data_IF_379093079003
#
_entry.id   IF_379093079003
#
_cell.length_a   1.000
_cell.length_b   1.000
_cell.length_c   1.000
_cell.angle_alpha   90.00
_cell.angle_beta   90.00
_cell.angle_gamma   90.00
#
_symmetry.space_group_name_H-M   'P 1'
#
loop_
_entity.id
_entity.type
_entity.pdbx_description
1 polymer ?
#
# COMPACT_ATOMS: atom_id res chain seq x y z
N UNK A 1 -24.88 -17.64 -11.21
CA UNK A 1 -25.73 -16.77 -10.77
C UNK A 1 -25.16 -15.55 -9.96
N UNK A 2 -25.47 -14.64 -11.05
CA UNK A 2 -25.14 -13.01 -10.79
C UNK A 2 -25.31 -12.25 -8.87
N UNK A 3 -25.08 -12.04 -8.00
CA UNK A 3 -25.90 -11.68 -6.71
C UNK A 3 -26.25 -10.73 -6.75
N UNK A 4 -27.62 -10.18 -6.16
CA UNK A 4 -28.98 -9.06 -6.65
C UNK A 4 -27.64 -7.83 -6.27
N UNK A 5 -28.22 -7.02 -7.01
CA UNK A 5 -28.09 -5.73 -6.87
C UNK A 5 -27.64 -4.98 -5.62
N UNK A 6 -29.08 -5.32 -4.61
CA UNK A 6 -28.92 -4.62 -3.45
C UNK A 6 -28.14 -5.30 -2.57
N UNK A 7 -27.70 -6.36 -2.80
CA UNK A 7 -26.16 -7.24 -1.62
C UNK A 7 -24.97 -6.80 -2.17
N UNK A 8 -24.86 -6.17 -3.86
CA UNK A 8 -24.02 -5.58 -4.31
C UNK A 8 -23.54 -4.06 -4.02
N UNK A 9 -24.57 -3.43 -3.70
CA UNK A 9 -25.13 -2.06 -3.12
C UNK A 9 -24.71 -2.18 -1.57
N UNK A 10 -24.70 -3.12 -0.39
CA UNK A 10 -24.34 -2.82 0.59
C UNK A 10 -22.65 -3.07 0.98
N UNK A 11 -22.56 -4.24 -0.02
CA UNK A 11 -21.02 -4.46 0.31
C UNK A 11 -19.96 -3.15 -0.28
N UNK A 12 -20.43 -2.63 -1.12
CA UNK A 12 -19.53 -1.56 -1.51
C UNK A 12 -19.92 -0.08 -0.89
N UNK A 13 -20.93 0.07 0.21
CA UNK A 13 -20.75 1.11 1.19
C UNK A 13 -20.19 0.11 2.27
N UNK A 14 -20.04 -0.80 2.42
CA UNK A 14 -19.43 -1.07 3.49
C UNK A 14 -17.37 -1.15 3.27
N UNK A 15 -17.11 -0.99 1.87
CA UNK A 15 -15.92 -0.87 1.58
C UNK A 15 -15.54 0.55 1.89
N UNK A 16 -16.58 1.61 1.51
CA UNK A 16 -16.13 3.30 1.56
C UNK A 16 -16.54 3.31 3.27
N UNK A 17 -17.19 2.94 4.09
CA UNK A 17 -17.10 3.45 5.43
C UNK A 17 -16.07 2.40 5.95
N UNK A 18 -15.45 1.18 5.68
CA UNK A 18 -14.61 0.77 6.13
C UNK A 18 -13.18 1.75 5.87
N UNK A 19 -13.04 2.41 4.80
CA UNK A 19 -12.00 2.95 4.18
C UNK A 19 -11.56 4.23 5.06
N UNK A 20 -13.18 5.35 4.64
CA UNK A 20 -13.54 6.11 5.93
C UNK A 20 -12.73 6.35 7.75
N UNK A 21 -13.16 4.99 8.02
CA UNK A 21 -13.06 4.55 9.36
C UNK A 21 -11.16 4.42 9.55
N UNK A 22 -10.62 3.45 8.74
CA UNK A 22 -8.96 3.07 8.73
C UNK A 22 -8.49 4.95 8.46
N UNK A 23 -9.12 5.90 7.01
CA UNK A 23 -8.12 7.18 7.38
C UNK A 23 -8.34 7.90 8.46
N UNK A 24 -9.33 8.02 9.40
CA UNK A 24 -9.87 8.77 10.89
C UNK A 24 -8.97 8.25 11.79
N UNK A 25 -8.86 7.03 11.98
CA UNK A 25 -8.27 6.49 13.26
C UNK A 25 -6.67 6.48 12.72
N UNK A 26 -6.04 6.43 11.14
CA UNK A 26 -4.69 6.82 11.02
C UNK A 26 -4.41 7.84 10.96
N UNK A 27 -5.44 9.33 11.23
CA UNK A 27 -4.72 10.57 11.32
C UNK A 27 -5.02 10.88 12.73
N UNK A 28 -6.02 10.38 13.65
CA UNK A 28 -5.91 10.17 14.90
C UNK A 28 -4.02 9.67 15.44
N UNK A 29 -4.12 8.68 15.17
CA UNK A 29 -2.81 8.03 15.69
C UNK A 29 -1.67 8.78 15.52
N UNK A 30 -1.85 9.01 13.65
CA UNK A 30 -0.72 10.15 13.39
C UNK A 30 -0.47 11.56 14.57
N UNK A 31 -1.57 11.76 14.45
CA UNK A 31 -1.66 13.30 15.23
C UNK A 31 -1.28 13.01 17.27
N UNK A 32 -1.55 11.66 17.59
CA UNK A 32 -1.40 11.43 18.98
C UNK A 32 0.36 11.15 18.62
N UNK A 33 0.32 10.24 17.74
CA UNK A 33 2.51 10.05 17.93
C UNK A 33 3.03 11.59 17.42
N UNK A 34 2.10 12.62 16.95
CA UNK A 34 3.17 13.68 16.62
C UNK A 34 3.53 14.64 18.44
N UNK A 35 2.64 14.09 19.61
CA UNK A 35 3.03 14.73 20.67
C UNK A 35 3.55 14.19 21.49
N UNK A 36 3.78 12.72 20.94
CA UNK A 36 4.74 11.92 22.06
C UNK A 36 6.23 12.41 22.13
N UNK A 37 6.60 12.13 23.15
CA UNK A 37 8.22 12.63 23.85
C UNK A 37 9.25 11.09 23.62
N UNK A 38 8.04 10.15 24.11
CA UNK A 38 9.25 8.71 24.06
C UNK A 38 9.41 7.98 22.56
N UNK A 39 10.26 8.05 22.08
CA UNK A 39 11.14 7.58 20.59
C UNK A 39 10.29 6.20 20.04
N UNK A 40 10.39 5.78 21.09
CA UNK A 40 9.75 4.10 21.04
C UNK A 40 8.66 4.08 21.08
N UNK A 41 7.65 4.89 21.20
CA UNK A 41 6.21 4.87 21.54
C UNK A 41 5.96 5.89 20.06
N UNK A 42 6.35 6.66 20.18
CA UNK A 42 6.16 7.72 18.79
C UNK A 42 6.78 6.61 17.31
N UNK A 43 7.67 5.84 17.37
CA UNK A 43 7.85 4.71 16.07
C UNK A 43 6.76 4.18 16.21
N UNK A 44 6.21 3.44 17.37
CA UNK A 44 4.90 2.50 17.09
C UNK A 44 3.91 3.18 17.07
N UNK A 45 3.42 3.78 17.39
CA UNK A 45 2.13 4.81 17.38
C UNK A 45 2.25 4.91 16.11
N UNK A 46 3.30 5.66 15.56
CA UNK A 46 3.48 6.12 13.73
C UNK A 46 3.27 4.96 13.04
N UNK A 47 3.63 3.98 13.46
CA UNK A 47 3.89 2.48 13.11
C UNK A 47 2.23 1.99 12.38
N UNK A 48 1.29 1.72 13.96
CA UNK A 48 0.39 1.82 13.89
C UNK A 48 -0.64 2.36 12.38
N UNK A 49 -0.40 4.02 12.98
CA UNK A 49 -0.90 5.21 11.92
C UNK A 49 -0.60 4.42 10.54
N UNK A 50 0.61 4.05 10.01
CA UNK A 50 0.49 3.67 8.82
C UNK A 50 -0.12 2.34 8.24
N UNK A 51 -0.46 0.85 9.50
CA UNK A 51 -0.87 0.11 9.40
C UNK A 51 -2.81 0.72 8.71
N UNK A 52 -3.35 1.77 9.96
CA UNK A 52 -4.67 1.95 9.15
C UNK A 52 -4.48 2.80 8.25
N UNK A 53 -3.69 3.62 7.87
CA UNK A 53 -3.22 3.88 6.44
C UNK A 53 -3.13 3.16 5.24
N UNK A 54 -2.84 1.70 5.17
CA UNK A 54 -2.93 0.67 4.40
C UNK A 54 -4.35 -0.01 4.24
N UNK A 55 -4.56 -0.19 5.71
CA UNK A 55 -6.26 -0.61 5.58
C UNK A 55 -7.20 0.04 4.66
N UNK A 56 -6.71 1.59 4.84
CA UNK A 56 -7.74 2.48 4.18
C UNK A 56 -7.60 2.60 2.78
N UNK A 57 -5.80 2.24 2.07
CA UNK A 57 -6.01 1.71 0.70
C UNK A 57 -6.52 0.43 -0.04
N UNK A 58 -6.57 -0.33 1.05
CA UNK A 58 -6.69 -1.66 0.30
C UNK A 58 -8.89 -1.66 0.32
N UNK A 59 -9.25 -1.36 1.13
CA UNK A 59 -10.61 -1.06 0.92
C UNK A 59 -11.19 -0.16 -0.10
N UNK A 60 -10.17 1.20 -0.81
CA UNK A 60 -10.25 1.78 -1.56
C UNK A 60 -10.52 1.23 -2.97
N UNK A 61 -9.54 0.35 -3.08
CA UNK A 61 -8.93 -0.80 -3.90
C UNK A 61 -9.54 -1.91 -4.17
N UNK A 62 -10.58 -2.71 -3.21
CA UNK A 62 -11.47 -4.08 -3.70
C UNK A 62 -12.60 -3.14 -3.72
N UNK A 63 -13.32 -1.74 -3.34
CA UNK A 63 -14.47 -0.63 -3.94
C UNK A 63 -14.24 -0.49 -5.32
N UNK A 64 -12.81 -0.02 -5.80
CA UNK A 64 -12.59 0.26 -6.99
C UNK A 64 -12.78 -1.18 -8.37
N UNK A 65 -12.10 -2.34 -7.36
CA UNK A 65 -12.52 -3.04 -8.39
C UNK A 65 -13.68 -4.24 -8.33
N UNK A 66 -14.66 -3.76 -7.45
CA UNK A 66 -15.72 -3.94 -7.92
C UNK A 66 -16.61 -2.91 -8.63
N UNK A 67 -16.50 -2.00 -8.47
CA UNK A 67 -17.16 -0.65 -9.26
C UNK A 67 -16.82 -0.95 -10.35
N UNK A 68 -15.58 -1.30 -11.28
CA UNK A 68 -14.75 -1.04 -12.23
C UNK A 68 -14.29 0.08 -12.55
N UNK A 69 -13.71 1.02 -11.25
CA UNK A 69 -13.95 2.98 -11.31
C UNK A 69 -12.54 3.12 -11.35
N UNK A 70 -12.19 3.86 -12.42
CA UNK A 70 -10.74 4.21 -12.31
C UNK A 70 -10.23 5.40 -11.72
N UNK A 71 -11.30 6.42 -11.55
CA UNK A 71 -10.66 7.35 -10.41
C UNK A 71 -11.03 6.89 -8.86
N UNK A 72 -11.63 5.59 -8.29
CA UNK A 72 -11.69 5.57 -7.17
C UNK A 72 -10.61 4.71 -7.21
N UNK A 73 -9.58 4.07 -8.54
CA UNK A 73 -8.76 2.98 -8.30
C UNK A 73 -7.63 4.16 -7.84
N UNK A 74 -7.42 5.32 -8.96
CA UNK A 74 -6.57 6.35 -8.33
C UNK A 74 -6.16 6.74 -7.24
N UNK A 75 -7.18 7.03 -6.49
CA UNK A 75 -7.39 7.08 -5.33
C UNK A 75 -6.57 5.84 -4.39
N UNK A 76 -6.90 4.96 -4.34
CA UNK A 76 -6.39 3.34 -3.80
C UNK A 76 -4.79 3.70 -4.19
N UNK A 77 -4.10 4.21 -5.70
CA UNK A 77 -3.14 4.37 -5.72
C UNK A 77 -2.12 5.46 -4.79
N UNK A 78 -2.61 6.43 -4.66
CA UNK A 78 -2.49 8.00 -3.79
C UNK A 78 -1.94 7.38 -2.52
N UNK A 79 -3.31 6.52 -1.86
CA UNK A 79 -3.07 5.90 -0.72
C UNK A 79 -1.86 5.38 -0.27
N UNK A 80 -2.01 4.03 -1.42
CA UNK A 80 -0.68 3.12 -0.93
C UNK A 80 1.01 4.02 -1.35
N UNK A 81 0.98 5.03 -1.84
CA UNK A 81 2.02 5.98 -1.79
C UNK A 81 2.04 6.46 -0.93
N UNK A 82 1.25 7.47 -0.54
CA UNK A 82 0.86 7.81 1.02
C UNK A 82 1.26 7.26 2.09
N UNK A 83 1.04 5.95 2.22
CA UNK A 83 1.04 4.51 3.19
C UNK A 83 2.84 4.34 2.85
N UNK A 84 3.25 4.20 2.13
CA UNK A 84 4.64 3.95 1.71
C UNK A 84 5.63 4.99 2.38
N UNK A 85 5.47 6.54 2.14
CA UNK A 85 6.03 7.58 2.57
C UNK A 85 5.94 7.25 4.53
N UNK A 86 4.86 6.38 5.39
CA UNK A 86 4.96 6.71 6.54
C UNK A 86 5.63 5.56 6.72
N UNK A 87 5.46 4.07 5.89
CA UNK A 87 6.55 3.29 6.53
C UNK A 87 8.31 3.59 6.04
N UNK A 88 8.07 4.35 4.88
CA UNK A 88 9.69 5.13 5.17
C UNK A 88 10.14 5.61 6.21
N UNK A 89 9.19 6.73 6.94
CA UNK A 89 9.47 7.37 8.47
C UNK A 89 9.60 6.07 9.84
N UNK A 90 8.97 4.81 9.74
CA UNK A 90 8.86 3.77 10.57
C UNK A 90 10.23 3.49 10.32
N UNK A 91 10.69 3.20 8.79
CA UNK A 91 12.11 2.67 9.13
C UNK A 91 13.20 3.47 10.01
N UNK A 92 13.14 4.78 9.02
CA UNK A 92 14.02 6.00 9.83
C UNK A 92 14.00 5.66 11.10
N UNK A 93 13.12 5.83 11.67
CA UNK A 93 13.01 5.88 13.00
C UNK A 93 13.16 4.59 14.06
N UNK A 94 13.03 3.32 13.28
CA UNK A 94 13.49 1.99 14.06
C UNK A 94 15.28 1.69 13.59
N UNK A 95 15.72 2.59 12.64
CA UNK A 95 16.97 2.20 12.49
C UNK A 95 18.08 3.19 13.52
N UNK A 96 17.12 4.29 14.19
CA UNK A 96 17.95 4.87 15.18
C UNK A 96 17.64 4.18 16.64
N UNK A 97 16.64 3.45 16.67
CA UNK A 97 16.19 2.47 17.86
C UNK A 97 17.00 1.34 18.48
N UNK A 98 17.93 0.82 16.74
CA UNK A 98 17.90 -0.47 16.61
C UNK A 98 17.25 -2.08 16.83
N UNK A 99 15.82 -1.53 16.43
CA UNK A 99 15.17 -2.60 16.44
C UNK A 99 14.76 -3.02 14.36
N UNK A 100 15.50 -4.31 14.60
CA UNK A 100 15.81 -4.83 13.54
C UNK A 100 14.46 -5.23 12.77
N UNK A 101 13.97 -6.03 13.87
CA UNK A 101 12.80 -6.74 13.33
C UNK A 101 11.70 -5.71 12.96
N UNK A 102 11.29 -4.86 13.46
CA UNK A 102 10.18 -3.19 12.48
C UNK A 102 10.72 -2.79 11.59
N UNK A 103 12.04 -2.44 11.50
CA UNK A 103 12.78 -2.20 10.39
C UNK A 103 11.99 -2.76 9.02
N UNK A 104 13.01 -4.58 9.40
CA UNK A 104 12.04 -5.30 8.12
C UNK A 104 10.91 -5.64 8.02
N UNK A 105 10.40 -5.32 8.98
CA UNK A 105 8.53 -5.15 8.54
C UNK A 105 8.24 -3.90 8.14
N UNK A 106 8.51 -2.70 8.20
CA UNK A 106 8.39 -1.56 7.76
C UNK A 106 9.08 -1.72 5.94
N UNK A 107 10.28 -2.16 5.64
CA UNK A 107 10.35 -2.16 4.73
C UNK A 107 9.74 -3.19 3.45
N UNK A 108 9.20 -4.57 4.11
CA UNK A 108 8.20 -5.49 3.89
C UNK A 108 7.04 -4.55 3.19
N UNK A 109 6.71 -3.98 4.10
CA UNK A 109 5.28 -3.30 3.66
C UNK A 109 5.37 -2.25 2.58
N UNK A 110 6.81 -1.18 2.80
CA UNK A 110 6.82 -0.28 1.69
C UNK A 110 7.08 -1.08 -0.03
N UNK A 111 7.44 -2.36 0.28
CA UNK A 111 7.11 -3.11 -0.93
C UNK A 111 5.93 -3.17 -1.61
N UNK A 112 5.32 -3.75 -0.53
CA UNK A 112 3.60 -4.30 -0.66
C UNK A 112 3.12 -2.72 -1.22
N UNK A 113 3.15 -1.90 -0.96
CA UNK A 113 2.81 -0.77 -0.84
C UNK A 113 3.14 -0.15 -2.39
N UNK A 114 4.39 -0.29 -2.78
CA UNK A 114 4.79 -0.19 -4.10
C UNK A 114 4.15 -1.19 -5.42
N UNK A 115 3.90 -2.37 -5.05
CA UNK A 115 3.85 -3.64 -5.48
C UNK A 115 2.03 -3.42 -5.82
N UNK A 116 1.15 -3.33 -5.09
CA UNK A 116 -0.01 -2.91 -4.91
C UNK A 116 -0.07 -1.88 -6.01
N UNK A 117 0.65 -0.27 -5.73
CA UNK A 117 0.64 1.01 -6.94
C UNK A 117 1.19 0.05 -8.37
N UNK A 118 1.59 -0.67 -8.39
CA UNK A 118 2.21 -1.35 -10.01
C UNK A 118 1.15 -2.68 -10.09
N UNK A 119 0.47 -3.28 -9.15
CA UNK A 119 -0.99 -4.15 -9.74
C UNK A 119 -2.05 -3.04 -10.85
N UNK A 120 -2.06 -2.58 -9.50
CA UNK A 120 -3.42 -1.09 -9.84
C UNK A 120 -3.36 0.18 -11.08
N UNK A 121 -1.65 -0.10 -11.52
CA UNK A 121 -1.47 0.31 -12.73
C UNK A 121 -1.15 -0.52 -13.91
N UNK A 122 -0.82 -1.86 -13.84
CA UNK A 122 -0.52 -2.64 -14.58
C UNK A 122 -1.13 -2.41 -15.92
N UNK A 123 -2.27 -2.46 -16.00
CA UNK A 123 -3.37 -2.30 -17.00
C UNK A 123 -3.35 -1.11 -17.74
N UNK A 124 -2.70 -0.12 -17.71
CA UNK A 124 -2.78 1.37 -17.84
C UNK A 124 -0.83 0.93 -18.37
N UNK A 125 -0.26 0.76 -18.04
CA UNK A 125 0.91 0.32 -18.49
C UNK A 125 1.02 -0.31 -19.82
N UNK A 126 0.11 -1.68 -19.67
CA UNK A 126 -0.06 -2.62 -21.20
C UNK A 126 -0.34 -1.55 -22.02
N UNK A 127 -1.62 -0.99 -21.86
CA UNK A 127 -2.24 0.03 -22.78
C UNK A 127 -1.35 0.69 -23.04
N UNK A 128 -0.64 1.54 -22.64
CA UNK A 128 0.25 2.38 -22.98
C UNK A 128 1.27 2.34 -24.02
N UNK A 129 2.16 1.22 -23.10
CA UNK A 129 3.13 0.50 -24.06
C UNK A 129 2.97 0.45 -25.43
N UNK A 130 1.25 -0.37 -25.43
CA UNK A 130 1.19 -0.49 -27.21
C UNK A 130 0.69 0.44 -27.96
N UNK A 131 0.23 1.85 -26.95
CA UNK A 131 0.02 3.07 -28.12
C UNK A 131 1.16 3.80 -28.46
N UNK A 132 2.23 3.56 -27.77
CA UNK A 132 3.82 4.20 -27.67
C UNK A 132 4.68 2.90 -29.25
N UNK A 133 4.21 1.96 -29.01
CA UNK A 133 4.59 0.79 -30.00
C UNK A 133 4.03 1.37 -31.21
N UNK A 134 2.57 1.63 -31.25
CA UNK A 134 1.83 2.13 -32.54
C UNK A 134 3.03 3.28 -32.92
N UNK A 135 2.57 4.29 -32.16
CA UNK A 135 2.93 5.60 -32.49
C UNK A 135 5.10 5.31 -33.24
N UNK A 136 5.78 4.55 -32.09
CA UNK A 136 7.07 4.68 -33.07
C UNK A 136 7.10 3.80 -34.30
N UNK A 137 6.25 3.21 -34.50
CA UNK A 137 5.95 2.71 -35.75
C UNK A 137 4.99 3.48 -36.55
N UNK A 138 4.96 4.47 -36.43
CA UNK A 138 4.23 5.85 -37.58
C UNK A 138 2.73 4.97 -37.46
N UNK A 139 2.18 4.53 -36.64
CA UNK A 139 0.36 3.66 -36.84
C UNK A 139 -0.45 4.83 -35.82
N UNK A 140 0.01 5.77 -35.64
CA UNK A 140 -0.80 6.71 -34.48
C UNK A 140 -0.01 7.78 -33.98
N UNK A 141 -0.60 8.79 -33.66
CA UNK A 141 -0.38 9.74 -32.90
C UNK A 141 -0.52 10.31 -31.50
N UNK A 142 1.10 9.97 -31.33
CA UNK A 142 0.66 10.55 -29.57
C UNK A 142 0.61 11.28 -29.40
N UNK A 143 -0.79 12.07 -27.91
CA UNK A 143 -1.13 13.03 -27.59
C UNK A 143 -0.39 13.56 -26.23
N UNK A 144 0.21 14.61 -25.99
CA UNK A 144 1.33 15.08 -25.49
C UNK A 144 1.16 14.73 -23.87
N UNK A 145 -0.32 14.42 -23.43
CA UNK A 145 -0.89 14.10 -21.90
C UNK A 145 -0.59 12.49 -21.88
N UNK A 146 -0.39 11.68 -22.89
CA UNK A 146 -0.75 10.42 -22.99
C UNK A 146 0.91 9.99 -22.48
N UNK A 147 1.82 10.86 -22.96
CA UNK A 147 3.23 10.85 -23.06
C UNK A 147 4.12 10.92 -21.66
N UNK A 148 3.24 12.10 -21.26
CA UNK A 148 3.47 12.47 -19.59
C UNK A 148 3.24 11.30 -18.69
N UNK A 149 1.89 11.24 -18.58
CA UNK A 149 1.43 9.73 -18.49
C UNK A 149 2.35 8.52 -18.12
N UNK A 150 2.46 8.16 -19.50
CA UNK A 150 3.23 6.97 -20.08
C UNK A 150 4.87 6.91 -18.98
N UNK A 151 5.71 8.14 -18.89
CA UNK A 151 6.91 8.49 -18.43
C UNK A 151 6.79 8.05 -16.78
N UNK A 152 5.59 8.79 -15.87
CA UNK A 152 5.55 8.95 -14.74
C UNK A 152 5.06 7.27 -14.40
N UNK A 153 4.50 6.30 -15.57
CA UNK A 153 4.12 5.13 -14.86
C UNK A 153 5.23 3.87 -15.21
N UNK A 154 6.34 4.11 -16.36
CA UNK A 154 6.94 3.73 -16.83
C UNK A 154 8.55 3.47 -15.65
N UNK A 155 8.44 5.00 -15.38
CA UNK A 155 9.50 5.07 -14.13
C UNK A 155 9.39 4.39 -13.15
N UNK A 156 7.91 4.35 -12.53
CA UNK A 156 7.37 3.79 -11.55
C UNK A 156 7.42 1.93 -11.58
N UNK A 157 7.05 1.51 -12.76
CA UNK A 157 7.42 0.52 -13.48
C UNK A 157 9.00 0.16 -13.15
N UNK A 158 9.76 0.49 -13.35
CA UNK A 158 11.07 -0.03 -13.83
C UNK A 158 11.87 0.18 -12.37
N UNK A 159 11.50 0.68 -11.61
CA UNK A 159 11.64 1.06 -10.00
C UNK A 159 11.47 -0.32 -8.95
N UNK A 160 9.68 -0.06 -9.30
CA UNK A 160 9.16 -1.37 -8.68
C UNK A 160 9.40 -2.92 -9.14
N UNK A 161 9.56 -3.06 -10.39
CA UNK A 161 9.98 -4.45 -10.77
C UNK A 161 11.48 -5.49 -10.89
N UNK A 162 12.48 -3.95 -10.65
CA UNK A 162 13.94 -4.32 -10.14
C UNK A 162 13.70 -4.90 -9.12
N UNK A 163 12.94 -3.99 -7.99
CA UNK A 163 12.81 -4.37 -6.31
C UNK A 163 12.43 -5.99 -5.82
N UNK A 164 11.28 -5.96 -6.78
CA UNK A 164 10.26 -7.16 -6.75
C UNK A 164 11.16 -8.29 -7.39
N UNK A 165 11.97 -8.33 -8.18
CA UNK A 165 13.03 -9.01 -8.39
C UNK A 165 13.30 -9.81 -7.35
N UNK A 166 14.13 -8.53 -6.89
CA UNK A 166 15.71 -8.91 -5.93
C UNK A 166 14.44 -9.20 -4.69
N UNK A 167 13.45 -9.23 -4.43
CA UNK A 167 12.71 -9.40 -3.68
C UNK A 167 12.17 -11.13 -3.48
N UNK A 168 11.55 -11.26 -4.39
CA UNK A 168 10.79 -12.27 -5.13
C UNK A 168 12.15 -13.50 -5.31
N UNK A 169 13.19 -13.02 -5.76
CA UNK A 169 14.51 -13.94 -5.86
C UNK A 169 14.96 -14.04 -4.97
N UNK A 170 14.70 -13.57 -3.90
CA UNK A 170 15.63 -14.03 -2.13
C UNK A 170 16.83 -13.28 -2.14
N UNK A 171 17.43 -12.35 -2.75
CA UNK A 171 18.97 -11.41 -2.76
C UNK A 171 18.64 -10.97 -1.55
N UNK A 172 17.89 -10.39 -0.99
CA UNK A 172 18.55 -9.53 0.14
C UNK A 172 18.00 -10.07 1.68
N UNK A 173 17.39 -11.44 1.54
CA UNK A 173 17.02 -11.72 2.95
C UNK A 173 17.52 -13.00 3.42
N UNK A 174 19.16 -13.39 3.56
CA UNK A 174 19.61 -14.49 3.56
C UNK A 174 18.92 -15.57 4.89
N UNK A 175 18.96 -14.33 5.79
CA UNK A 175 18.24 -14.67 7.33
C UNK A 175 17.00 -15.00 7.75
N UNK A 176 16.40 -14.75 6.83
CA UNK A 176 14.61 -14.68 7.42
C UNK A 176 14.09 -15.58 6.27
N UNK A 177 13.98 -16.65 6.54
CA UNK A 177 13.27 -18.22 5.20
C UNK A 177 11.76 -17.64 5.36
N UNK A 178 11.05 -17.04 6.44
CA UNK A 178 10.14 -17.40 6.59
C UNK A 178 9.09 -16.76 6.40
N UNK A 179 9.62 -15.54 5.56
CA UNK A 179 8.73 -14.76 4.47
C UNK A 179 7.95 -15.36 3.12
N UNK A 180 6.52 -16.29 3.42
CA UNK A 180 6.16 -16.42 2.17
C UNK A 180 5.48 -15.30 1.23
N UNK A 181 6.20 -15.10 0.30
CA UNK A 181 5.97 -14.07 -0.38
C UNK A 181 4.06 -14.37 -1.14
N UNK A 182 3.99 -15.51 -1.17
CA UNK A 182 2.79 -15.89 -1.66
C UNK A 182 2.08 -15.56 -0.89
N UNK A 183 1.70 -15.36 0.65
CA UNK A 183 0.74 -14.50 1.69
C UNK A 183 1.27 -12.97 0.64
N UNK A 184 1.47 -12.65 0.96
CA UNK A 184 1.99 -11.36 0.83
C UNK A 184 1.29 -10.63 -0.49
N UNK A 185 1.45 -11.99 -1.82
CA UNK A 185 0.72 -11.56 -2.92
C UNK A 185 -0.51 -11.47 -2.83
N UNK A 186 -1.38 -12.04 -1.75
CA UNK A 186 -3.00 -12.19 -1.63
C UNK A 186 -3.41 -10.89 -2.15
N UNK A 187 -3.33 -10.31 -0.99
CA UNK A 187 -4.16 -9.30 -0.57
C UNK A 187 -2.46 -8.21 0.31
N UNK A 188 -3.44 -6.57 0.38
CA UNK A 188 -2.36 -5.98 1.57
C UNK A 188 -2.78 -5.93 2.84
N UNK A 189 -4.32 -6.55 3.03
CA UNK A 189 -5.08 -6.98 4.51
C UNK A 189 -3.86 -8.27 4.84
N UNK A 190 -3.45 -9.06 4.40
CA UNK A 190 -2.90 -10.25 4.66
C UNK A 190 -1.64 -9.60 5.29
N UNK A 191 -0.79 -8.91 4.59
CA UNK A 191 0.24 -8.93 4.43
C UNK A 191 0.04 -7.95 6.66
N UNK A 192 -1.19 -7.37 6.41
CA UNK A 192 -1.62 -6.51 7.69
C UNK A 192 -1.56 -6.94 8.52
N UNK A 193 -2.63 -8.43 8.76
CA UNK A 193 -2.07 -9.35 9.87
C UNK A 193 -1.53 -10.01 10.19
N UNK A 194 -0.53 -10.38 8.92
CA UNK A 194 0.66 -11.29 9.31
C UNK A 194 1.55 -10.31 10.11
N UNK A 195 2.21 -8.99 9.70
CA UNK A 195 2.73 -7.73 10.76
C UNK A 195 1.83 -7.66 12.18
N UNK A 196 1.02 -7.84 12.21
CA UNK A 196 0.47 -7.66 13.22
C UNK A 196 0.50 -8.98 14.08
N UNK A 197 0.63 -9.94 13.64
CA UNK A 197 0.81 -11.19 14.50
C UNK A 197 2.41 -11.42 14.80
N UNK A 198 3.45 -10.70 14.15
CA UNK A 198 5.08 -11.04 14.33
C UNK A 198 5.29 -10.30 14.64
N UNK A 199 4.78 -9.16 15.29
CA UNK A 199 5.32 -7.85 15.51
C UNK A 199 5.02 -8.04 17.26
N UNK A 200 6.05 -7.70 18.29
CA UNK A 200 5.64 -8.09 19.13
C UNK A 200 5.82 -6.86 20.07
N UNK A 201 4.31 -6.33 19.41
CA UNK A 201 3.90 -4.90 19.60
C UNK A 201 2.52 -5.06 20.08
N UNK A 202 2.53 -4.69 21.36
CA UNK A 202 1.07 -4.71 22.33
C UNK A 202 0.51 -3.42 21.18
N UNK A 203 -0.84 -4.20 20.89
CA UNK A 203 -1.53 -2.96 19.82
C UNK A 203 -2.62 -2.40 20.96
N UNK A 204 -2.61 -2.83 21.93
CA UNK A 204 -3.83 -2.53 22.83
C UNK A 204 -3.52 -1.09 23.48
N UNK A 205 -2.95 -0.39 23.26
CA UNK A 205 -3.00 1.30 23.19
C UNK A 205 -3.39 1.64 21.60
N UNK A 206 -3.54 1.00 21.05
CA UNK A 206 -4.19 1.59 19.66
C UNK A 206 -5.90 1.92 20.10
N UNK A 207 -6.53 0.87 20.78
CA UNK A 207 -7.73 0.71 21.44
C UNK A 207 -8.36 2.34 22.61
N UNK A 208 -7.13 2.16 23.38
CA UNK A 208 -7.09 3.29 24.44
C UNK A 208 -7.05 4.77 23.52
N UNK A 209 -6.20 4.80 22.44
CA UNK A 209 -5.96 6.46 21.85
C UNK A 209 -7.36 6.33 21.10
N UNK A 210 -7.97 5.27 20.39
CA UNK A 210 -8.89 5.56 19.43
C UNK A 210 -10.36 5.89 19.96
N UNK A 211 -10.63 5.39 21.59
CA UNK A 211 -11.83 5.75 22.01
C UNK A 211 -11.78 6.96 22.94
N UNK A 212 -11.20 7.68 23.19
CA UNK A 212 -10.39 8.89 23.60
C UNK A 212 -10.63 10.26 22.54
#
# INVERSE_FOLDING_TARGET
MKPPEKLMNLQIIDFFRLSNNAQTESRILKNHASKLTDNNEKANVYFSAALKKMECAFFREEGAKFLNDPQIRDKAINKYAECEGYFQICEKNYRNLQNSLMKILSKLLQVICKFRIFINRKKRYYKMKSVLQKAIEGKSILKNEEHLTFHKDLLNFHSVFEKWEQYRFGKVYNNYTFLDFDILNKSAMDAIIFVKSVSNFDYSFEKKILNN
#
